data_IF_262578415578
#
_entry.id   IF_262578415578
#
_cell.length_a   1.000
_cell.length_b   1.000
_cell.length_c   1.000
_cell.angle_alpha   90.00
_cell.angle_beta   90.00
_cell.angle_gamma   90.00
#
_symmetry.space_group_name_H-M   'P 1'
#
loop_
_entity.id
_entity.type
_entity.pdbx_description
1 polymer ?
#
# COMPACT_ATOMS: atom_id res chain seq x y z
N UNK A 1 -9.60 23.44 2.25
CA UNK A 1 -10.56 22.89 2.97
C UNK A 1 -10.86 22.80 4.28
N UNK A 2 -11.72 22.41 5.08
CA UNK A 2 -12.45 22.65 6.16
C UNK A 2 -12.29 21.49 6.56
N UNK A 3 -12.13 21.00 8.07
CA UNK A 3 -12.56 19.92 8.99
C UNK A 3 -13.70 20.05 8.88
N UNK A 4 -14.55 18.71 8.96
CA UNK A 4 -16.15 18.66 9.37
C UNK A 4 -16.48 19.03 10.89
N UNK A 5 -17.74 19.15 10.80
CA UNK A 5 -18.27 18.94 12.12
C UNK A 5 -18.52 17.87 12.35
N UNK A 6 -18.25 17.69 13.84
CA UNK A 6 -18.52 15.99 14.51
C UNK A 6 -20.00 15.48 14.59
N UNK A 7 -20.85 16.54 14.57
CA UNK A 7 -22.59 16.65 14.64
C UNK A 7 -22.86 18.01 13.54
N UNK A 8 -23.68 17.80 12.49
CA UNK A 8 -24.68 18.88 11.78
C UNK A 8 -25.86 18.27 11.84
N UNK A 9 -26.47 18.75 12.39
CA UNK A 9 -28.32 18.66 12.05
C UNK A 9 -29.02 18.88 10.88
N UNK A 10 -28.39 20.19 10.21
CA UNK A 10 -28.48 20.70 8.78
C UNK A 10 -28.23 20.18 7.91
N UNK A 11 -27.38 19.34 7.85
CA UNK A 11 -26.56 18.54 7.15
C UNK A 11 -27.23 16.55 6.49
N UNK A 12 -27.67 16.54 5.31
CA UNK A 12 -28.08 15.11 4.88
C UNK A 12 -26.68 14.01 5.28
N UNK A 13 -27.59 12.61 6.48
CA UNK A 13 -26.14 12.01 6.54
C UNK A 13 -25.58 11.16 5.63
N UNK A 14 -25.76 11.02 4.17
CA UNK A 14 -25.46 10.69 2.62
C UNK A 14 -24.45 11.98 2.41
N UNK A 15 -23.17 12.11 1.92
CA UNK A 15 -22.37 13.22 1.90
C UNK A 15 -22.90 13.79 0.38
N UNK A 16 -22.82 14.98 0.52
CA UNK A 16 -23.04 15.59 -0.97
C UNK A 16 -21.44 15.61 -1.80
N UNK A 17 -20.31 15.61 -1.55
CA UNK A 17 -18.97 15.21 -1.95
C UNK A 17 -18.17 14.40 -1.16
N UNK A 18 -16.79 14.26 -1.56
CA UNK A 18 -16.18 13.37 -1.32
C UNK A 18 -15.56 14.48 0.09
N UNK A 19 -15.05 15.47 -0.70
CA UNK A 19 -14.06 16.51 0.40
C UNK A 19 -15.16 17.60 0.40
N UNK A 20 -15.00 18.67 0.79
CA UNK A 20 -15.49 20.26 0.81
C UNK A 20 -17.20 20.10 0.46
N UNK A 21 -17.68 19.03 1.34
CA UNK A 21 -19.28 18.49 1.26
C UNK A 21 -19.66 18.62 2.14
N UNK A 22 -21.19 18.62 2.48
CA UNK A 22 -22.12 18.38 3.53
C UNK A 22 -22.06 17.12 3.75
N UNK A 23 -22.20 16.51 5.59
CA UNK A 23 -22.13 15.56 6.01
C UNK A 23 -22.92 16.12 7.23
N UNK A 24 -23.99 14.97 8.28
CA UNK A 24 -24.47 14.91 9.11
C UNK A 24 -23.61 14.54 10.32
N UNK A 25 -21.96 13.88 9.83
CA UNK A 25 -21.25 13.30 10.64
C UNK A 25 -22.01 11.74 10.80
N UNK A 26 -23.26 11.19 10.51
CA UNK A 26 -23.97 10.02 10.74
C UNK A 26 -23.52 9.32 9.80
N UNK A 27 -22.61 8.06 10.25
CA UNK A 27 -22.49 6.92 9.12
C UNK A 27 -23.64 5.88 9.14
N UNK A 28 -24.22 5.69 7.73
CA UNK A 28 -25.32 4.73 7.29
C UNK A 28 -24.97 4.07 5.74
N UNK A 29 -24.46 2.80 6.72
CA UNK A 29 -23.65 2.07 5.60
C UNK A 29 -24.47 1.56 4.42
N UNK A 30 -25.91 1.59 4.66
CA UNK A 30 -27.32 1.05 3.84
C UNK A 30 -27.49 2.60 2.96
N UNK A 31 -26.75 3.53 3.07
CA UNK A 31 -27.17 4.96 2.28
C UNK A 31 -25.60 6.21 2.42
N UNK A 32 -24.87 5.25 1.36
CA UNK A 32 -23.86 5.88 1.25
C UNK A 32 -23.44 6.31 -0.07
N UNK A 33 -22.74 7.33 -0.42
CA UNK A 33 -22.17 7.91 -2.06
C UNK A 33 -22.17 6.80 -2.42
N UNK A 34 -20.95 6.13 -2.20
CA UNK A 34 -20.20 5.12 -2.89
C UNK A 34 -20.26 3.89 -2.52
N UNK A 35 -21.53 3.14 -3.17
CA UNK A 35 -22.26 1.68 -2.46
C UNK A 35 -20.94 0.75 -2.23
N UNK A 36 -19.94 0.78 -3.63
CA UNK A 36 -19.03 -0.39 -3.42
C UNK A 36 -17.67 -0.42 -2.68
N UNK A 37 -18.12 1.06 -2.07
CA UNK A 37 -16.68 1.40 -0.86
C UNK A 37 -17.26 0.44 0.41
N UNK A 38 -18.85 -0.41 0.59
CA UNK A 38 -19.16 -1.07 1.62
C UNK A 38 -18.26 -2.53 1.31
N UNK A 39 -18.27 -2.96 -0.09
CA UNK A 39 -17.78 -3.98 -0.45
C UNK A 39 -15.94 -4.15 -0.07
N UNK A 40 -15.78 -3.01 0.42
CA UNK A 40 -13.84 -2.98 0.04
C UNK A 40 -14.18 -2.40 1.97
N UNK A 41 -14.90 -1.96 2.31
CA UNK A 41 -14.88 -2.38 3.67
C UNK A 41 -14.28 -3.54 4.40
N UNK A 42 -15.36 -4.47 4.14
CA UNK A 42 -15.48 -6.09 4.08
C UNK A 42 -14.39 -6.46 3.65
N UNK A 43 -13.55 -6.29 2.67
CA UNK A 43 -12.52 -7.39 2.18
C UNK A 43 -11.24 -6.75 3.17
N UNK A 44 -11.45 -5.15 3.64
CA UNK A 44 -9.88 -5.05 4.50
C UNK A 44 -10.23 -5.75 5.52
N UNK A 45 -11.15 -6.10 6.39
CA UNK A 45 -11.79 -6.27 7.59
C UNK A 45 -11.28 -7.91 7.71
N UNK A 46 -11.81 -8.73 6.29
CA UNK A 46 -11.33 -9.99 6.51
C UNK A 46 -9.87 -10.04 6.27
N UNK A 47 -8.95 -9.33 5.81
CA UNK A 47 -7.90 -9.01 5.27
C UNK A 47 -6.92 -8.84 6.85
N UNK A 48 -7.48 -9.07 7.89
CA UNK A 48 -6.56 -8.53 9.24
C UNK A 48 -5.95 -9.91 9.77
N UNK A 49 -4.55 -9.38 9.62
CA UNK A 49 -3.32 -10.16 9.96
C UNK A 49 -2.89 -9.66 11.15
N UNK A 50 -1.98 -9.98 12.24
CA UNK A 50 -0.61 -9.81 13.12
C UNK A 50 0.23 -10.67 12.45
N UNK A 51 1.67 -9.78 12.76
CA UNK A 51 3.05 -10.82 12.67
C UNK A 51 3.33 -12.02 13.45
N UNK A 52 3.17 -11.70 14.76
CA UNK A 52 3.15 -12.66 15.92
C UNK A 52 2.32 -13.92 15.49
N UNK A 53 1.45 -14.27 14.32
CA UNK A 53 1.10 -15.40 14.07
C UNK A 53 1.80 -16.41 13.19
N UNK A 54 2.86 -15.79 12.30
CA UNK A 54 3.64 -16.18 11.88
C UNK A 54 4.98 -16.57 12.17
N UNK A 55 5.53 -17.57 12.86
CA UNK A 55 6.67 -17.94 13.32
C UNK A 55 8.17 -17.64 12.68
N UNK A 56 9.20 -17.39 13.39
CA UNK A 56 9.90 -16.72 12.84
C UNK A 56 11.37 -17.85 12.91
N UNK A 57 11.17 -18.60 13.61
CA UNK A 57 12.35 -19.68 13.95
C UNK A 57 13.11 -19.99 13.00
N UNK A 58 12.32 -20.42 11.21
CA UNK A 58 13.33 -20.77 10.90
C UNK A 58 13.70 -20.05 9.52
N UNK A 59 13.44 -19.01 9.71
CA UNK A 59 14.05 -17.30 8.96
C UNK A 59 15.27 -16.69 9.84
N UNK A 60 14.85 -17.28 11.21
CA UNK A 60 16.05 -17.09 12.11
C UNK A 60 17.57 -17.81 11.76
N UNK A 61 17.16 -19.27 11.42
CA UNK A 61 17.93 -19.90 10.81
C UNK A 61 18.81 -20.07 9.77
N UNK A 62 17.79 -19.52 8.98
CA UNK A 62 18.49 -19.40 7.65
C UNK A 62 19.11 -17.91 7.13
N UNK A 63 18.69 -16.83 8.04
CA UNK A 63 19.38 -15.79 7.57
C UNK A 63 20.77 -16.10 7.59
N UNK A 64 21.80 -16.00 8.54
CA UNK A 64 22.88 -16.17 8.83
C UNK A 64 23.75 -17.02 7.64
N UNK A 65 22.72 -17.95 7.19
CA UNK A 65 23.16 -19.04 5.76
C UNK A 65 23.25 -17.81 4.41
N UNK A 66 22.18 -17.02 4.15
CA UNK A 66 22.56 -16.06 3.18
C UNK A 66 23.52 -15.96 2.67
N UNK A 67 24.07 -15.33 1.58
CA UNK A 67 24.98 -14.55 1.05
C UNK A 67 25.17 -13.27 1.43
N UNK A 68 26.28 -12.84 1.09
CA UNK A 68 26.85 -11.40 1.92
C UNK A 68 25.32 -10.16 0.98
N UNK A 69 25.19 -10.66 -0.15
CA UNK A 69 24.42 -9.33 -0.87
C UNK A 69 22.86 -9.56 -0.89
N UNK A 70 22.78 -10.76 -0.67
CA UNK A 70 21.06 -11.20 0.09
C UNK A 70 20.41 -10.72 1.03
N UNK A 71 22.07 -10.97 2.50
CA UNK A 71 21.65 -10.19 3.43
C UNK A 71 21.39 -8.83 3.40
N UNK A 72 22.52 -8.15 3.03
CA UNK A 72 22.48 -6.66 2.81
C UNK A 72 21.28 -6.14 1.94
N UNK A 73 20.82 -6.72 0.70
CA UNK A 73 19.75 -6.13 0.49
C UNK A 73 18.33 -6.68 1.04
N UNK A 74 18.11 -7.59 2.22
CA UNK A 74 17.81 -8.33 3.00
C UNK A 74 17.41 -6.64 3.74
N UNK A 75 18.31 -6.54 4.67
CA UNK A 75 18.30 -5.20 5.54
C UNK A 75 18.02 -4.12 5.02
N UNK A 76 18.44 -3.51 3.76
CA UNK A 76 18.08 -1.95 2.79
C UNK A 76 16.65 -1.92 2.65
N UNK A 77 16.06 -3.61 1.92
CA UNK A 77 14.98 -3.17 1.94
C UNK A 77 13.75 -3.41 2.74
N UNK A 78 13.98 -4.26 3.80
CA UNK A 78 13.44 -4.33 5.21
C UNK A 78 13.43 -2.12 5.84
N UNK A 79 14.10 -1.96 5.58
CA UNK A 79 14.37 -0.42 6.09
C UNK A 79 14.07 0.40 5.04
N UNK A 80 13.57 0.25 4.00
CA UNK A 80 13.17 1.11 3.15
C UNK A 80 11.48 0.96 2.89
N UNK A 81 11.09 -0.55 3.37
CA UNK A 81 9.68 -0.65 3.86
C UNK A 81 9.44 0.24 5.21
N UNK A 82 9.79 0.09 5.97
CA UNK A 82 9.37 0.70 7.43
C UNK A 82 9.12 2.16 7.44
N UNK A 83 10.32 3.10 6.19
CA UNK A 83 10.05 4.04 6.19
C UNK A 83 9.02 5.04 5.34
N UNK A 84 8.46 4.03 4.27
CA UNK A 84 7.56 4.20 3.25
C UNK A 84 6.11 3.98 4.09
N UNK A 85 5.97 2.78 4.92
CA UNK A 85 4.67 2.52 5.81
C UNK A 85 4.52 3.17 6.68
N UNK A 86 5.89 4.46 7.25
CA UNK A 86 5.19 5.23 8.09
C UNK A 86 5.33 6.41 7.62
N UNK A 87 5.33 6.82 6.62
CA UNK A 87 4.89 8.28 6.13
C UNK A 87 3.68 7.57 5.22
N UNK A 88 2.99 6.47 5.33
CA UNK A 88 1.73 6.19 4.66
C UNK A 88 0.83 6.47 6.03
N UNK A 89 1.37 5.64 6.98
CA UNK A 89 0.38 6.23 8.59
C UNK A 89 -0.06 7.43 8.52
N UNK A 90 1.04 8.36 8.69
CA UNK A 90 0.99 9.81 8.68
C UNK A 90 -0.12 10.45 7.68
N UNK A 91 0.09 10.13 6.33
CA UNK A 91 -0.09 10.81 5.17
C UNK A 91 -2.21 10.21 5.54
N UNK A 92 -1.99 8.97 5.48
CA UNK A 92 -4.16 8.54 6.09
C UNK A 92 -4.53 9.57 6.81
N UNK A 93 -4.00 9.35 8.22
CA UNK A 93 -4.68 10.21 9.14
C UNK A 93 -4.69 11.40 8.98
N UNK A 94 -3.86 12.36 7.90
CA UNK A 94 -4.44 13.61 7.61
C UNK A 94 -4.88 13.58 6.58
N UNK A 95 -5.28 12.89 5.46
CA UNK A 95 -5.77 12.92 4.76
C UNK A 95 -7.60 12.49 4.66
N UNK A 96 -7.75 11.18 5.94
CA UNK A 96 -8.68 10.86 6.58
C UNK A 96 -9.99 12.30 6.94
N UNK A 97 -9.24 13.15 7.66
CA UNK A 97 -9.69 14.43 8.40
C UNK A 97 -10.44 15.53 7.47
N UNK A 98 -9.92 15.20 6.02
CA UNK A 98 -10.92 15.96 5.21
C UNK A 98 -11.80 15.72 4.03
N UNK A 99 -12.04 14.28 3.83
CA UNK A 99 -13.29 13.37 4.07
C UNK A 99 -14.39 14.02 4.50
N UNK A 100 -15.40 14.18 3.28
CA UNK A 100 -16.77 14.62 4.02
C UNK A 100 -17.59 13.61 3.99
N UNK A 101 -17.23 12.38 3.40
CA UNK A 101 -18.06 10.99 3.43
C UNK A 101 -17.47 10.57 4.22
N UNK A 102 -18.74 10.04 5.59
CA UNK A 102 -18.29 9.35 6.49
C UNK A 102 -17.77 8.15 6.25
N UNK A 103 -18.25 7.10 4.75
CA UNK A 103 -17.79 5.69 4.61
C UNK A 103 -16.12 5.93 4.10
N UNK A 104 -15.48 6.83 3.66
CA UNK A 104 -13.97 6.78 2.89
C UNK A 104 -13.41 7.13 4.37
N UNK A 105 -14.25 7.94 5.30
CA UNK A 105 -13.48 8.02 6.87
C UNK A 105 -13.13 6.81 7.31
N UNK A 106 -14.38 6.10 7.70
CA UNK A 106 -14.51 4.86 8.44
C UNK A 106 -13.38 3.83 7.34
N UNK A 107 -13.67 3.73 6.18
CA UNK A 107 -12.34 2.87 5.58
C UNK A 107 -10.65 3.14 6.17
N UNK A 108 -10.59 4.75 5.51
CA UNK A 108 -9.41 5.10 5.53
C UNK A 108 -8.39 4.96 7.24
N UNK A 109 -9.18 4.68 8.59
CA UNK A 109 -9.48 4.54 9.81
C UNK A 109 -8.65 2.73 9.84
N UNK A 110 -9.63 1.94 9.10
CA UNK A 110 -9.08 0.88 8.70
C UNK A 110 -7.66 0.72 7.72
N UNK A 111 -7.52 1.17 6.94
CA UNK A 111 -6.07 1.24 6.19
C UNK A 111 -4.98 1.88 6.89
N UNK A 112 -5.06 2.66 7.48
CA UNK A 112 -4.19 3.49 8.58
C UNK A 112 -3.99 2.67 9.81
N UNK A 113 -4.77 1.82 10.35
CA UNK A 113 -4.47 0.43 11.28
C UNK A 113 -3.30 -0.68 10.32
N UNK A 114 -3.79 -0.90 9.12
CA UNK A 114 -3.27 -2.25 8.55
C UNK A 114 -1.81 -1.59 8.17
N UNK A 115 -1.30 -0.09 7.75
CA UNK A 115 -0.17 0.63 7.87
C UNK A 115 0.65 0.19 8.96
N UNK A 116 0.30 0.41 10.42
CA UNK A 116 0.82 0.16 11.65
C UNK A 116 1.54 -1.20 11.96
N UNK A 117 0.49 -2.43 10.97
CA UNK A 117 0.51 -3.62 11.36
C UNK A 117 1.89 -4.04 10.35
N UNK A 118 1.93 -3.19 9.35
CA UNK A 118 2.92 -3.62 7.88
C UNK A 118 4.43 -2.92 9.15
N UNK A 119 4.27 -1.70 9.57
CA UNK A 119 5.72 -1.29 10.43
C UNK A 119 6.07 -2.36 11.62
N UNK A 120 4.78 -2.68 12.03
CA UNK A 120 5.41 -3.94 13.23
C UNK A 120 5.67 -5.06 12.93
N UNK A 121 5.07 -5.57 11.82
CA UNK A 121 5.96 -7.13 10.81
C UNK A 121 7.76 -6.56 10.80
N UNK A 122 8.28 -5.43 10.04
CA UNK A 122 9.07 -5.19 9.87
C UNK A 122 10.65 -5.51 10.86
N UNK A 123 9.23 -4.45 12.04
CA UNK A 123 10.34 -4.69 13.53
C UNK A 123 10.59 -6.34 13.95
N UNK A 124 9.11 -6.92 13.75
CA UNK A 124 9.01 -8.55 13.96
C UNK A 124 10.46 -9.27 13.51
N UNK A 125 9.79 -9.19 11.77
CA UNK A 125 11.53 -9.37 11.46
C UNK A 125 12.61 -9.65 11.62
N UNK A 126 13.28 -7.83 11.74
CA UNK A 126 14.31 -7.41 12.69
C UNK A 126 14.67 -7.99 13.73
N UNK A 127 13.75 -7.93 14.48
CA UNK A 127 14.26 -8.63 16.36
C UNK A 127 14.20 -9.51 16.13
N UNK A 128 13.61 -10.69 15.35
CA UNK A 128 13.95 -12.38 15.16
C UNK A 128 15.63 -12.78 14.45
N UNK A 129 16.20 -11.47 13.54
CA UNK A 129 17.03 -11.92 12.68
C UNK A 129 18.69 -11.43 13.07
N UNK A 130 18.58 -9.86 13.47
CA UNK A 130 19.59 -9.29 14.02
C UNK A 130 19.43 -9.00 15.26
N UNK A 131 21.18 -8.32 15.76
CA UNK A 131 21.11 -7.66 16.93
C UNK A 131 20.05 -6.14 16.93
N UNK A 132 19.95 -5.71 18.37
CA UNK A 132 19.34 -4.57 18.41
C UNK A 132 19.94 -3.27 18.26
N UNK A 133 21.30 -3.45 17.98
CA UNK A 133 22.16 -2.27 17.46
C UNK A 133 22.40 -2.37 16.14
N UNK A 134 22.38 -3.39 15.51
CA UNK A 134 21.58 -3.65 13.86
C UNK A 134 20.57 -3.23 13.17
N UNK A 135 19.79 -3.05 13.74
CA UNK A 135 18.64 -2.81 14.14
C UNK A 135 18.01 -1.19 14.00
N UNK A 136 18.81 -0.85 14.99
CA UNK A 136 18.76 0.72 14.60
C UNK A 136 19.76 1.22 13.50
N UNK A 137 21.01 1.04 13.84
CA UNK A 137 21.08 1.08 11.84
C UNK A 137 20.98 0.87 10.86
N UNK A 138 19.73 -0.37 10.25
CA UNK A 138 19.03 -0.49 9.18
C UNK A 138 17.82 0.82 9.68
N UNK A 139 17.47 1.24 10.57
CA UNK A 139 16.14 2.12 11.03
C UNK A 139 16.71 3.52 10.38
N UNK A 140 17.92 3.71 10.37
CA UNK A 140 18.61 4.80 10.14
C UNK A 140 19.33 5.00 8.80
N UNK A 141 19.15 4.08 7.91
CA UNK A 141 20.20 3.98 6.69
C UNK A 141 19.27 5.31 5.65
N UNK A 142 18.11 5.06 5.89
CA UNK A 142 17.80 6.09 4.78
C UNK A 142 17.64 7.53 4.87
N UNK A 143 18.34 7.52 6.21
CA UNK A 143 18.93 9.44 6.61
C UNK A 143 20.32 10.07 5.18
N UNK A 144 20.86 8.78 5.02
CA UNK A 144 22.19 9.19 4.31
C UNK A 144 22.28 8.16 3.36
N UNK A 145 21.42 7.58 2.59
CA UNK A 145 21.82 7.18 1.46
C UNK A 145 20.77 7.80 0.26
N UNK A 146 21.68 8.72 -0.73
CA UNK A 146 21.40 9.40 -1.63
C UNK A 146 20.02 9.01 -2.71
N UNK A 147 20.37 7.78 -3.41
CA UNK A 147 19.24 7.06 -3.73
C UNK A 147 18.12 6.63 -3.21
N UNK A 148 17.79 6.53 -1.80
CA UNK A 148 17.09 6.67 -1.20
C UNK A 148 16.07 7.45 -0.67
N UNK A 149 16.99 8.49 -0.52
CA UNK A 149 16.23 10.14 0.08
C UNK A 149 15.72 10.80 -0.87
N UNK A 150 16.22 10.48 -2.33
CA UNK A 150 15.49 10.94 -3.47
C UNK A 150 14.31 10.24 -3.69
N UNK A 151 14.36 9.43 -3.56
CA UNK A 151 13.27 8.84 -3.80
C UNK A 151 12.12 8.87 -2.91
N UNK A 152 12.49 8.64 -1.19
CA UNK A 152 11.10 9.20 -0.38
C UNK A 152 11.32 10.28 -0.55
N UNK A 153 11.84 11.65 -0.89
CA UNK A 153 11.34 12.38 -1.48
C UNK A 153 10.80 13.04 -2.21
N UNK A 154 10.76 12.54 -3.38
CA UNK A 154 9.61 12.49 -4.03
C UNK A 154 8.26 11.98 -3.58
N UNK A 155 7.66 11.52 -3.19
CA UNK A 155 6.40 11.69 -2.27
C UNK A 155 6.05 12.09 -1.37
N UNK A 156 6.91 12.26 -0.07
CA UNK A 156 6.81 12.75 0.90
C UNK A 156 6.93 14.86 0.70
N UNK A 157 7.45 15.30 -0.33
CA UNK A 157 7.49 16.24 -0.97
C UNK A 157 6.00 17.07 -1.07
N UNK A 158 5.56 15.81 -1.74
CA UNK A 158 3.75 16.29 -2.27
C UNK A 158 2.66 15.92 -0.88
N UNK A 159 3.10 14.76 -0.06
CA UNK A 159 2.11 14.69 1.16
C UNK A 159 2.48 16.03 2.21
N UNK A 160 3.70 16.66 1.87
CA UNK A 160 3.62 18.03 3.16
C UNK A 160 3.29 19.28 2.17
N UNK A 161 3.22 19.09 1.07
CA UNK A 161 2.24 20.21 0.07
C UNK A 161 1.02 20.28 0.45
N UNK A 162 0.12 19.10 0.72
CA UNK A 162 -1.12 19.18 0.62
C UNK A 162 -1.51 18.98 2.35
N UNK A 163 -0.26 19.05 3.24
CA UNK A 163 -0.47 19.33 4.53
C UNK A 163 0.08 20.36 5.07
N UNK A 164 0.37 21.71 4.12
CA UNK A 164 0.76 23.14 4.33
C UNK A 164 -0.16 23.69 3.49
N UNK A 165 -0.80 23.12 2.78
CA UNK A 165 -1.87 23.77 1.64
C UNK A 165 -2.94 22.81 1.16
N UNK A 166 -4.16 22.90 1.94
CA UNK A 166 -5.58 21.85 1.83
C UNK A 166 -6.18 22.26 0.85
N UNK A 167 -6.06 22.29 -0.05
CA UNK A 167 -7.15 22.37 -1.42
C UNK A 167 -7.73 21.10 -2.36
N UNK A 168 -8.86 21.17 -3.36
CA UNK A 168 -8.99 20.14 -4.00
C UNK A 168 -7.69 19.75 -4.93
N UNK A 169 -7.09 20.68 -5.45
CA UNK A 169 -6.05 20.63 -6.54
C UNK A 169 -5.05 19.65 -5.56
N UNK A 170 -4.07 20.13 -4.35
CA UNK A 170 -2.95 19.56 -3.61
C UNK A 170 -3.64 18.26 -3.00
N UNK A 171 -4.97 18.05 -2.67
CA UNK A 171 -5.86 16.79 -2.57
C UNK A 171 -5.64 15.47 -3.82
N UNK A 172 -6.11 16.39 -5.16
CA UNK A 172 -5.89 15.39 -6.13
C UNK A 172 -4.20 14.65 -6.69
N UNK A 173 -3.10 16.00 -6.11
CA UNK A 173 -1.81 15.71 -6.22
C UNK A 173 -1.34 14.17 -4.81
N UNK A 174 -2.08 14.45 -4.09
CA UNK A 174 -1.64 13.47 -3.11
C UNK A 174 -1.95 12.46 -3.60
N UNK A 175 -3.88 12.31 -4.04
CA UNK A 175 -4.03 10.56 -4.70
C UNK A 175 -3.23 10.18 -5.55
N UNK A 176 -2.20 10.79 -6.02
CA UNK A 176 -2.03 10.59 -7.27
C UNK A 176 -0.16 9.69 -6.57
N UNK A 177 0.10 10.81 -5.57
CA UNK A 177 1.34 10.39 -5.13
C UNK A 177 1.23 8.86 -4.16
N UNK A 178 0.31 8.56 -3.13
CA UNK A 178 -0.41 7.72 -2.88
C UNK A 178 -0.30 6.41 -3.40
N UNK A 179 -1.45 6.56 -4.85
CA UNK A 179 -0.90 5.54 -5.60
C UNK A 179 0.08 5.14 -6.12
N UNK A 180 1.41 6.25 -6.35
CA UNK A 180 2.54 5.58 -6.76
C UNK A 180 3.20 5.16 -5.67
N UNK A 181 3.06 5.33 -4.92
CA UNK A 181 3.88 4.89 -3.14
C UNK A 181 3.18 3.36 -3.28
N UNK A 182 2.08 2.69 -3.08
CA UNK A 182 1.60 1.60 -2.46
C UNK A 182 1.25 0.85 -3.63
N UNK A 183 1.18 1.30 -5.30
CA UNK A 183 1.33 0.93 -6.50
C UNK A 183 2.44 0.36 -7.13
N UNK A 184 3.68 1.47 -7.00
CA UNK A 184 4.83 1.18 -7.95
C UNK A 184 5.92 0.91 -6.76
N UNK A 185 6.19 1.76 -5.74
CA UNK A 185 7.19 2.07 -4.92
C UNK A 185 7.87 0.60 -3.64
N UNK A 186 6.71 -0.06 -3.58
CA UNK A 186 6.88 -1.51 -3.23
C UNK A 186 7.22 -2.59 -3.93
N UNK A 187 7.14 -2.68 -5.43
CA UNK A 187 7.19 -3.44 -6.16
C UNK A 187 8.48 -4.59 -6.45
N UNK A 188 9.47 -3.76 -6.26
CA UNK A 188 11.20 -4.51 -6.81
C UNK A 188 11.42 -4.99 -5.45
N UNK A 189 11.12 -4.48 -4.39
CA UNK A 189 11.18 -4.62 -3.00
C UNK A 189 10.82 -6.32 -2.81
N UNK A 190 9.34 -6.43 -3.36
CA UNK A 190 8.30 -7.41 -2.94
C UNK A 190 8.81 -8.73 -4.09
N UNK A 191 9.68 -8.23 -5.24
CA UNK A 191 10.02 -8.67 -5.89
C UNK A 191 11.56 -9.81 -5.75
N UNK A 192 12.07 -8.88 -4.73
CA UNK A 192 13.05 -9.65 -4.13
C UNK A 192 13.13 -10.50 -2.94
N UNK A 193 12.13 -10.54 -2.17
CA UNK A 193 11.85 -11.17 -0.94
C UNK A 193 10.83 -12.68 -1.84
N UNK A 194 10.45 -12.57 -2.88
CA UNK A 194 9.41 -13.80 -3.71
C UNK A 194 10.85 -14.36 -4.56
N UNK A 195 11.78 -14.21 -4.71
CA UNK A 195 13.38 -14.54 -5.48
C UNK A 195 13.41 -15.16 -4.33
N UNK A 196 13.77 -15.13 -2.73
CA UNK A 196 14.36 -15.82 -1.74
C UNK A 196 13.86 -17.09 -1.22
N UNK A 197 11.90 -16.96 -1.55
CA UNK A 197 11.12 -17.78 -1.08
C UNK A 197 10.98 -18.73 -2.55
N UNK A 198 11.21 -18.33 -3.84
CA UNK A 198 11.42 -19.10 -4.74
C UNK A 198 12.82 -20.71 -4.54
N UNK A 199 13.69 -20.13 -3.67
CA UNK A 199 14.60 -20.85 -3.34
C UNK A 199 14.85 -21.29 -2.19
N UNK A 200 12.76 -21.25 -1.43
CA UNK A 200 12.60 -21.76 -0.33
C UNK A 200 13.27 -21.27 1.13
N UNK A 201 14.06 -20.29 0.85
CA UNK A 201 14.78 -19.03 1.79
C UNK A 201 13.82 -18.04 2.58
N UNK A 202 13.75 -17.46 3.38
CA UNK A 202 13.07 -16.72 4.16
C UNK A 202 11.23 -16.54 4.05
N UNK A 203 10.84 -17.99 3.93
CA UNK A 203 9.65 -18.13 4.03
C UNK A 203 8.64 -17.78 5.00
N UNK A 204 8.94 -17.08 5.81
CA UNK A 204 8.03 -16.67 6.95
C UNK A 204 8.55 -15.08 6.50
N UNK A 205 9.09 -14.34 6.25
CA UNK A 205 8.82 -13.22 5.66
C UNK A 205 8.26 -13.09 4.54
N UNK A 206 8.54 -13.85 3.15
CA UNK A 206 7.76 -13.81 2.47
C UNK A 206 6.51 -13.62 2.43
N UNK A 207 5.63 -14.50 3.43
CA UNK A 207 4.80 -14.26 4.00
C UNK A 207 4.07 -13.66 4.44
N UNK A 208 4.85 -12.48 5.38
CA UNK A 208 4.35 -11.24 5.40
C UNK A 208 4.01 -10.29 4.54
N UNK A 209 5.41 -10.29 3.55
CA UNK A 209 5.67 -9.64 2.43
C UNK A 209 3.96 -9.78 1.65
N UNK A 210 3.76 -11.36 1.20
CA UNK A 210 2.74 -11.17 0.70
C UNK A 210 1.17 -11.18 1.07
N UNK A 211 1.13 -10.28 2.40
CA UNK A 211 0.23 -10.35 2.83
C UNK A 211 0.00 -8.41 2.82
N UNK A 212 1.05 -8.15 3.08
CA UNK A 212 1.14 -6.74 2.63
C UNK A 212 1.01 -6.30 1.59
N UNK A 213 1.39 -7.04 0.44
CA UNK A 213 1.37 -7.05 -1.06
C UNK A 213 0.16 -6.37 -1.24
N UNK A 214 -1.36 -8.12 -0.68
CA UNK A 214 -2.45 -8.16 -0.39
C UNK A 214 -3.07 -6.67 -0.08
N UNK A 215 -2.68 -6.16 0.88
CA UNK A 215 -3.35 -4.91 1.58
C UNK A 215 -3.04 -3.79 1.09
N UNK A 216 -1.97 -3.39 0.09
CA UNK A 216 -1.44 -2.63 -1.02
C UNK A 216 -2.33 -2.42 -2.07
N UNK A 217 -3.01 -3.33 -2.64
CA UNK A 217 -3.70 -3.27 -3.96
C UNK A 217 -4.91 -3.13 -3.10
N UNK A 218 -5.59 -3.50 -2.53
CA UNK A 218 -6.83 -3.16 -2.00
C UNK A 218 -6.68 -1.39 -1.41
N UNK A 219 -5.27 -0.50 -0.99
CA UNK A 219 -5.27 0.57 -0.98
C UNK A 219 -5.13 1.00 -2.08
N UNK A 220 -4.44 0.79 -2.82
CA UNK A 220 -4.49 1.38 -4.24
C UNK A 220 -5.77 1.48 -5.14
N UNK A 221 -6.81 0.13 -5.01
CA UNK A 221 -8.20 0.34 -5.32
C UNK A 221 -9.20 1.57 -4.42
N UNK A 222 -8.80 1.74 -3.31
CA UNK A 222 -9.60 2.67 -2.67
C UNK A 222 -8.81 4.36 -3.40
N UNK A 223 -7.64 4.32 -3.42
CA UNK A 223 -7.21 5.46 -4.02
C UNK A 223 -7.48 6.15 -5.43
N UNK A 224 -7.43 4.70 -5.73
CA UNK A 224 -8.06 4.80 -6.83
C UNK A 224 -9.27 5.27 -7.34
N UNK A 225 -10.34 4.77 -6.39
CA UNK A 225 -12.14 5.31 -6.69
C UNK A 225 -11.96 6.76 -5.94
N UNK A 226 -11.36 6.92 -4.67
CA UNK A 226 -11.50 8.16 -4.56
C UNK A 226 -10.88 9.33 -5.65
N UNK A 227 -9.94 8.85 -6.46
CA UNK A 227 -9.24 9.84 -7.52
C UNK A 227 -10.17 10.13 -8.13
N UNK A 228 -11.07 9.15 -8.64
CA UNK A 228 -12.18 9.01 -10.09
C UNK A 228 -13.57 9.51 -8.96
N UNK A 229 -13.86 9.52 -7.87
CA UNK A 229 -14.97 10.42 -7.47
C UNK A 229 -14.74 11.95 -7.11
N UNK A 230 -13.22 12.24 -6.62
CA UNK A 230 -13.01 13.52 -7.13
C UNK A 230 -13.06 14.19 -8.47
N UNK A 231 -12.71 13.84 -9.17
CA UNK A 231 -12.88 14.11 -10.70
C UNK A 231 -14.18 14.27 -11.24
N UNK A 232 -15.57 13.79 -10.65
CA UNK A 232 -16.68 13.56 -10.84
C UNK A 232 -17.21 14.82 -9.69
N UNK A 233 -16.54 15.07 -8.16
CA UNK A 233 -17.19 15.99 -7.66
C UNK A 233 -16.79 17.07 -7.84
N UNK A 234 -15.15 17.62 -8.72
CA UNK A 234 -14.88 18.55 -8.99
C UNK A 234 -14.36 18.56 -10.62
N UNK A 235 -15.28 18.77 -12.27
CA UNK A 235 -14.92 18.88 -12.98
C UNK A 235 -14.01 19.38 -13.44
N UNK A 236 -13.88 20.92 -12.94
CA UNK A 236 -12.59 22.22 -13.13
C UNK A 236 -10.98 21.45 -12.65
N UNK A 237 -11.14 19.88 -11.78
CA UNK A 237 -9.43 19.42 -12.14
C UNK A 237 -9.78 17.91 -13.28
N UNK A 238 -10.54 18.08 -13.75
CA UNK A 238 -10.82 16.98 -14.84
C UNK A 238 -10.09 17.74 -16.25
N UNK A 239 -8.82 18.37 -16.17
CA UNK A 239 -7.80 19.09 -17.02
C UNK A 239 -6.75 18.56 -17.97
N UNK A 240 -6.63 18.33 -19.04
CA UNK A 240 -5.45 18.00 -19.87
C UNK A 240 -3.77 18.45 -18.56
N UNK A 241 -3.73 19.41 -18.68
CA UNK A 241 -2.80 19.91 -17.52
C UNK A 241 -2.64 18.81 -16.41
N UNK A 242 -3.82 18.81 -15.52
CA UNK A 242 -3.26 16.94 -14.11
C UNK A 242 -3.56 15.89 -14.96
N UNK A 243 -4.07 15.60 -16.09
CA UNK A 243 -3.75 13.94 -16.69
C UNK A 243 -2.41 14.15 -17.17
N UNK A 244 -1.84 15.34 -17.82
CA UNK A 244 -0.57 15.50 -18.04
C UNK A 244 0.37 15.14 -16.58
N UNK A 245 0.18 15.68 -15.51
CA UNK A 245 0.69 15.23 -14.55
C UNK A 245 0.56 14.15 -14.01
N UNK A 246 -0.08 13.16 -13.87
CA UNK A 246 -0.60 11.76 -13.54
C UNK A 246 1.12 11.37 -14.37
N UNK A 247 0.59 11.17 -15.61
CA UNK A 247 1.78 10.52 -16.47
C UNK A 247 3.43 11.03 -16.38
N UNK A 248 3.49 12.19 -16.10
CA UNK A 248 5.41 12.57 -15.73
C UNK A 248 5.11 12.19 -14.01
N UNK A 249 4.09 12.31 -13.02
CA UNK A 249 4.47 11.67 -12.13
C UNK A 249 4.70 9.99 -12.00
N UNK A 250 3.82 9.00 -12.85
CA UNK A 250 4.13 8.24 -12.59
C UNK A 250 5.11 7.47 -14.06
N UNK A 251 6.03 8.09 -14.55
CA UNK A 251 6.97 8.33 -15.54
C UNK A 251 8.25 8.23 -14.79
N UNK A 252 8.21 9.39 -13.83
CA UNK A 252 8.72 9.84 -12.65
C UNK A 252 9.49 8.48 -11.54
N UNK A 253 8.27 8.35 -11.04
CA UNK A 253 8.17 6.93 -10.09
C UNK A 253 8.92 5.81 -10.93
N UNK A 254 8.58 5.28 -12.05
CA UNK A 254 9.13 4.53 -12.75
C UNK A 254 10.61 4.33 -12.60
N UNK A 255 10.74 5.50 -12.90
CA UNK A 255 12.67 5.82 -13.30
C UNK A 255 13.31 5.82 -11.82
N UNK A 256 12.62 5.98 -11.05
CA UNK A 256 13.04 6.12 -9.31
C UNK A 256 13.23 4.74 -8.55
N UNK A 257 12.06 4.19 -9.27
CA UNK A 257 11.90 2.37 -8.58
C UNK A 257 12.95 1.85 -9.90
N UNK A 258 13.10 2.08 -10.54
CA UNK A 258 13.74 1.15 -11.71
C UNK A 258 15.32 1.23 -11.56
N UNK A 259 15.74 2.60 -10.85
CA UNK A 259 16.94 2.73 -10.20
C UNK A 259 17.14 2.17 -9.01
N UNK A 260 16.04 2.36 -8.26
CA UNK A 260 16.50 1.55 -7.03
C UNK A 260 16.46 0.13 -7.13
N UNK A 261 16.13 -0.57 -8.03
CA UNK A 261 16.21 -1.91 -8.02
C UNK A 261 17.33 -2.29 -8.82
N UNK A 262 18.10 -1.73 -9.49
CA UNK A 262 19.20 -1.71 -10.24
C UNK A 262 20.33 -1.19 -8.88
N UNK A 263 20.06 -0.46 -8.60
CA UNK A 263 21.08 -0.05 -6.94
C UNK A 263 21.06 -1.25 -6.17
N UNK A 264 20.01 -1.74 -5.60
CA UNK A 264 20.11 -2.84 -4.86
C UNK A 264 19.95 -4.22 -4.62
N UNK A 265 19.97 -4.32 -6.54
CA UNK A 265 19.52 -6.29 -6.96
C UNK A 265 20.39 -6.24 -7.68
N UNK A 266 21.29 -5.56 -8.50
CA UNK A 266 22.09 -5.68 -8.89
C UNK A 266 23.18 -6.86 -9.30
N UNK A 267 23.91 -7.33 -7.71
CA UNK A 267 24.63 -8.58 -7.38
C UNK A 267 23.38 -9.75 -6.75
N UNK A 268 22.42 -9.69 -6.74
CA UNK A 268 21.10 -10.53 -6.30
C UNK A 268 20.73 -11.41 -7.34
N UNK A 269 21.11 -13.04 -7.15
CA UNK A 269 21.01 -13.72 -8.53
C UNK A 269 19.74 -14.55 -8.29
N UNK A 270 19.28 -14.46 -9.35
CA UNK A 270 17.56 -15.54 -9.75
C UNK A 270 16.93 -14.01 -9.88
N UNK A 271 17.78 -12.58 -10.63
CA UNK A 271 16.88 -11.40 -10.58
C UNK A 271 17.32 -10.86 -11.84
N UNK A 272 16.65 -11.09 -13.38
CA UNK A 272 17.15 -10.36 -14.22
C UNK A 272 16.33 -8.91 -14.21
N UNK A 273 17.31 -7.70 -14.25
CA UNK A 273 16.96 -6.30 -14.08
C UNK A 273 16.55 -6.16 -14.89
N UNK A 274 16.16 -6.39 -16.33
CA UNK A 274 15.50 -6.23 -17.28
C UNK A 274 14.29 -6.67 -17.72
N UNK A 275 13.87 -8.05 -16.63
CA UNK A 275 12.41 -8.38 -16.53
C UNK A 275 11.69 -7.48 -15.51
N UNK A 276 12.61 -7.12 -14.64
CA UNK A 276 12.07 -6.26 -13.22
C UNK A 276 11.98 -5.22 -13.65
N UNK A 277 12.96 -4.37 -14.59
CA UNK A 277 12.09 -3.03 -14.83
C UNK A 277 10.97 -3.38 -16.26
N UNK A 278 10.47 -4.40 -16.32
CA UNK A 278 9.55 -4.14 -17.14
C UNK A 278 8.47 -4.56 -16.53
N UNK A 279 8.36 -5.43 -15.43
CA UNK A 279 7.70 -5.60 -14.67
C UNK A 279 6.93 -4.26 -13.76
N UNK A 280 7.68 -3.25 -13.66
CA UNK A 280 7.93 -2.03 -13.10
C UNK A 280 6.87 -1.01 -13.60
N UNK A 281 7.07 -1.16 -15.29
CA UNK A 281 6.20 -0.96 -16.26
C UNK A 281 5.06 -0.70 -16.06
N UNK A 282 4.78 -2.54 -16.33
CA UNK A 282 3.84 -3.33 -16.33
C UNK A 282 2.55 -2.77 -15.08
N UNK A 283 3.33 -2.89 -14.05
CA UNK A 283 2.53 -2.37 -12.51
C UNK A 283 2.09 -0.95 -12.86
N UNK A 284 3.14 -0.48 -13.01
CA UNK A 284 2.44 1.26 -13.69
C UNK A 284 1.45 1.12 -14.96
N UNK A 285 1.76 0.51 -15.44
CA UNK A 285 0.20 0.52 -16.53
C UNK A 285 -1.08 0.09 -15.40
N UNK A 286 -0.67 -1.40 -15.09
CA UNK A 286 -1.83 -1.44 -14.08
C UNK A 286 -2.67 -0.39 -13.24
N UNK A 287 -1.87 0.47 -12.37
CA UNK A 287 -2.36 1.79 -12.07
C UNK A 287 -2.78 3.03 -12.83
N UNK A 288 -1.86 3.22 -13.91
CA UNK A 288 -3.07 3.96 -15.01
C UNK A 288 -4.32 3.09 -15.25
N UNK A 289 -4.53 2.05 -16.04
CA UNK A 289 -6.17 1.69 -16.07
C UNK A 289 -6.93 1.29 -14.82
N UNK A 290 -6.24 1.16 -13.67
CA UNK A 290 -6.87 1.61 -12.23
C UNK A 290 -7.55 3.04 -12.26
N UNK A 291 -7.07 4.15 -13.00
CA UNK A 291 -7.56 5.34 -12.47
C UNK A 291 -8.39 5.39 -13.88
N UNK A 292 -8.69 4.59 -14.84
CA UNK A 292 -9.37 4.51 -16.15
C UNK A 292 -8.10 5.26 -17.20
N UNK A 293 -7.14 5.10 -17.36
CA UNK A 293 -6.56 6.37 -17.77
C UNK A 293 -5.36 5.40 -18.96
N UNK A 294 -5.56 5.82 -19.78
CA UNK A 294 -4.35 4.79 -21.23
C UNK A 294 -3.18 4.47 -20.86
N UNK A 295 -2.19 3.35 -21.03
CA UNK A 295 -1.32 3.06 -20.62
C UNK A 295 -0.28 3.36 -21.22
N UNK A 296 1.13 3.87 -20.17
CA UNK A 296 2.49 4.61 -20.48
C UNK A 296 3.17 3.94 -21.16
N UNK A 297 3.18 2.64 -21.25
CA UNK A 297 4.38 1.62 -21.98
C UNK A 297 3.66 0.28 -22.52
N UNK A 298 4.00 0.90 -24.03
CA UNK A 298 3.69 -0.33 -25.31
C UNK A 298 5.10 -1.06 -24.82
N UNK A 299 4.20 -2.69 -25.04
CA UNK A 299 5.00 -4.15 -24.94
C UNK A 299 5.06 -4.32 -24.02
N UNK A 300 4.80 -3.91 -23.07
CA UNK A 300 4.40 -4.41 -21.46
C UNK A 300 3.39 -4.60 -20.70
N UNK A 301 2.60 -5.26 -21.65
CA UNK A 301 1.28 -5.60 -21.55
C UNK A 301 1.11 -7.07 -20.30
N UNK A 302 1.95 -7.75 -20.41
CA UNK A 302 1.89 -8.68 -19.45
C UNK A 302 3.03 -8.72 -18.63
N UNK A 303 2.86 -9.91 -17.15
CA UNK A 303 4.16 -9.17 -16.19
C UNK A 303 4.84 -10.34 -16.63
N UNK A 304 6.06 -9.45 -16.96
CA UNK A 304 7.31 -10.49 -16.94
C UNK A 304 8.02 -11.20 -16.19
N UNK A 305 7.61 -11.31 -14.91
CA UNK A 305 7.96 -12.07 -14.04
C UNK A 305 7.14 -12.96 -13.25
N UNK A 306 6.57 -13.51 -14.21
CA UNK A 306 5.33 -14.63 -14.08
C UNK A 306 5.50 -15.43 -12.90
N UNK A 307 6.92 -15.79 -12.34
CA UNK A 307 7.11 -16.75 -11.41
C UNK A 307 7.21 -16.21 -9.75
N UNK A 308 6.73 -14.88 -9.76
CA UNK A 308 6.15 -13.83 -8.62
C UNK A 308 4.55 -14.25 -8.24
N UNK A 309 3.30 -14.56 -9.14
CA UNK A 309 2.28 -14.94 -9.01
C UNK A 309 2.22 -15.87 -7.90
N UNK A 310 2.75 -17.52 -7.57
CA UNK A 310 2.86 -18.18 -6.65
C UNK A 310 3.05 -18.09 -5.05
N UNK A 311 3.69 -16.78 -5.22
CA UNK A 311 4.11 -16.24 -3.64
C UNK A 311 3.29 -14.79 -3.70
N UNK A 312 3.05 -14.17 -4.56
CA UNK A 312 2.28 -12.48 -4.68
C UNK A 312 0.26 -13.48 -4.22
N UNK A 313 -0.04 -13.09 -3.68
CA UNK A 313 -1.67 -13.43 -3.62
C UNK A 313 -2.41 -13.64 -4.51
N UNK A 314 -2.03 -12.67 -5.88
CA UNK A 314 -2.60 -12.35 -6.96
C UNK A 314 -3.17 -13.53 -7.82
N UNK A 315 -2.49 -14.92 -7.42
CA UNK A 315 -2.96 -16.22 -7.56
C UNK A 315 -4.82 -16.08 -7.28
N UNK A 316 -4.86 -15.53 -5.44
CA UNK A 316 -6.10 -15.71 -4.81
C UNK A 316 -7.03 -14.60 -5.30
N UNK A 317 -6.36 -13.42 -5.73
CA UNK A 317 -6.83 -12.39 -6.85
C UNK A 317 -7.90 -12.40 -7.74
N UNK A 318 -7.14 -13.63 -8.85
CA UNK A 318 -7.22 -14.10 -10.30
C UNK A 318 -8.31 -15.23 -10.19
N UNK A 319 -8.55 -16.07 -8.93
CA UNK A 319 -9.95 -16.75 -8.99
C UNK A 319 -10.80 -16.43 -7.92
N UNK A 320 -10.53 -14.84 -7.02
CA UNK A 320 -11.16 -13.80 -6.20
C UNK A 320 -12.42 -13.06 -7.52
N UNK A 321 -12.73 -12.82 -8.41
CA UNK A 321 -13.59 -12.32 -9.27
C UNK A 321 -14.63 -13.45 -8.60
N UNK A 322 -14.84 -14.25 -8.11
CA UNK A 322 -15.39 -14.77 -7.29
C UNK A 322 -15.45 -14.62 -6.25
N UNK A 323 -14.74 -13.64 -5.55
CA UNK A 323 -14.61 -13.21 -4.01
C UNK A 323 -15.56 -13.10 -3.25
N UNK A 324 -16.64 -12.87 -3.78
CA UNK A 324 -17.88 -12.65 -3.06
C UNK A 324 -18.99 -13.73 -3.17
N UNK A 325 -18.56 -14.92 -3.90
CA UNK A 325 -18.80 -16.61 -2.91
C UNK A 325 -18.08 -17.23 -2.85
N UNK A 326 -16.53 -17.35 -2.58
CA UNK A 326 -15.76 -17.96 -1.48
C UNK A 326 -16.15 -18.21 -0.22
N UNK A 327 -16.92 -19.10 0.19
CA UNK A 327 -17.08 -19.35 1.77
C UNK A 327 -15.95 -18.59 2.69
N UNK A 328 -16.08 -17.83 4.05
CA UNK A 328 -15.36 -17.56 4.82
C UNK A 328 -14.49 -18.29 5.17
N UNK A 329 -13.21 -18.33 5.13
CA UNK A 329 -11.75 -19.51 5.89
C UNK A 329 -12.56 -19.22 7.47
N UNK A 330 -12.71 -20.70 8.07
CA UNK A 330 -13.60 -20.66 9.23
C UNK A 330 -12.85 -19.54 10.35
N UNK A 331 -13.88 -19.14 10.71
CA UNK A 331 -13.28 -18.51 11.76
C UNK A 331 -14.03 -19.83 12.35
N UNK A 332 -13.66 -20.45 13.46
CA UNK A 332 -13.75 -21.03 14.19
C UNK A 332 -14.76 -20.76 15.13
N UNK A 333 -16.11 -21.16 14.90
CA UNK A 333 -17.10 -20.27 15.97
C UNK A 333 -16.17 -20.59 17.23
N UNK A 334 -16.12 -19.36 17.88
CA UNK A 334 -15.53 -19.30 19.56
C UNK A 334 -16.98 -19.90 19.99
N UNK A 335 -17.17 -20.74 20.84
CA UNK A 335 -18.44 -21.41 20.86
C UNK A 335 -18.55 -20.77 22.06
N UNK A 336 -20.08 -20.99 22.66
CA UNK A 336 -21.08 -19.92 23.54
C UNK A 336 -20.09 -19.73 24.79
N UNK A 337 -18.84 -20.07 25.07
CA UNK A 337 -17.92 -20.09 26.25
C UNK A 337 -17.25 -19.15 26.31
N UNK A 338 -17.50 -17.87 26.16
CA UNK A 338 -16.49 -16.79 26.41
C UNK A 338 -15.99 -16.31 27.36
N UNK A 339 -16.29 -17.04 28.45
CA UNK A 339 -15.66 -16.83 30.03
C UNK A 339 -16.33 -15.30 30.33
N UNK A 340 -17.18 -14.39 29.43
CA UNK A 340 -17.31 -13.38 30.23
C UNK A 340 -18.94 -13.30 31.36
N UNK A 341 -19.13 -14.13 31.76
CA UNK A 341 -19.84 -14.28 32.84
C UNK A 341 -19.13 -14.38 33.91
N UNK A 342 -18.04 -14.66 34.19
CA UNK A 342 -17.68 -13.80 35.15
C UNK A 342 -16.41 -12.79 35.50
N UNK A 343 -17.52 -11.35 35.20
CA UNK A 343 -17.01 -10.04 35.69
C UNK A 343 -18.18 -9.64 35.73
#
# INVERSE_FOLDING_TARGET
MQLQKIFNTEAPNRSTRIIEGENSGILNWNDIRMPHMYKLYKVLLLNHWIPDEIPMSKDASQFPMLDAEEQRTFKINIGLLAVLDSMQTMFVGDVKRYFTDSSLEAISAIIGQQEVVHNQSYSYVLSSLVSEQEQKEIFEYWKNDPVLLERNTFISAIYQEFRDEQNPQTFFQAMVADLILEGIFFYSTFAFFYNLARDQKMMATSQMISYIQRDENQHCYFFAEVFKQLLADFPELNTKENMDYVYRMINRAVELETNWAHYTLKEVRGIDLNELSDYIKYMANMRLRLLGMDKAYEGVDVNSMPWIKPFSDEALNATKTDFFEAKSRNYGKVGDDNGFDDL
#
